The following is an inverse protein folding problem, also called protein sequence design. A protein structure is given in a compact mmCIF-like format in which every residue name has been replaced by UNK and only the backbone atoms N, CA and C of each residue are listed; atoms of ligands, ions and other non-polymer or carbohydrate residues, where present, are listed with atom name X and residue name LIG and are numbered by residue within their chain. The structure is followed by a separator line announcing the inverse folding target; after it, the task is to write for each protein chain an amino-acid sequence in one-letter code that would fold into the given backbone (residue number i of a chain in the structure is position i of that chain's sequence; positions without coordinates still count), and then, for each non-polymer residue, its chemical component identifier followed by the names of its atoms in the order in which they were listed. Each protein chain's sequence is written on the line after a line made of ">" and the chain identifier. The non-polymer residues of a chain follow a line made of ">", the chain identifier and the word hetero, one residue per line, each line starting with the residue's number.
data_IF_203640399588
#
_entry.id   IF_203640399588
#
_cell.length_a   1.000
_cell.length_b   1.000
_cell.length_c   1.000
_cell.angle_alpha   90.00
_cell.angle_beta   90.00
_cell.angle_gamma   90.00
#
_symmetry.space_group_name_H-M   'P 1'
#
loop_
_entity.id
_entity.type
_entity.pdbx_description
1 polymer ?
#
# COMPACT_ATOMS: atom_id res chain seq x y z
N UNK A 1 -47.26 28.49 -65.66
CA UNK A 1 -46.86 29.00 -64.59
C UNK A 1 -46.50 27.63 -62.95
N UNK A 2 -45.27 27.63 -62.78
CA UNK A 2 -45.53 26.72 -61.52
C UNK A 2 -45.30 25.26 -61.63
N UNK A 3 -44.98 23.74 -61.68
CA UNK A 3 -43.28 24.01 -60.70
C UNK A 3 -43.61 22.83 -60.47
N UNK A 4 -42.47 22.24 -60.04
CA UNK A 4 -42.13 20.48 -59.02
C UNK A 4 -42.67 20.57 -57.97
N UNK A 5 -42.94 19.49 -57.30
CA UNK A 5 -42.04 18.99 -55.85
C UNK A 5 -42.03 17.22 -56.16
N UNK A 6 -41.70 16.57 -57.06
CA UNK A 6 -40.82 15.33 -56.80
C UNK A 6 -39.75 15.25 -55.90
N UNK A 7 -38.97 16.54 -55.30
CA UNK A 7 -37.82 16.00 -54.57
C UNK A 7 -37.86 16.30 -53.01
N UNK A 8 -39.12 16.02 -52.51
CA UNK A 8 -39.09 16.22 -51.14
C UNK A 8 -39.48 14.81 -50.27
N UNK A 9 -39.42 13.56 -51.02
CA UNK A 9 -40.19 12.57 -50.11
C UNK A 9 -38.75 11.64 -50.01
N UNK A 10 -37.75 11.58 -50.43
CA UNK A 10 -36.32 10.88 -50.67
C UNK A 10 -35.34 11.31 -49.46
N UNK A 11 -35.70 12.77 -48.89
CA UNK A 11 -34.53 13.32 -48.13
C UNK A 11 -34.92 12.54 -46.29
N UNK A 12 -36.40 12.50 -46.25
CA UNK A 12 -36.83 11.50 -44.70
C UNK A 12 -36.33 10.55 -44.66
N UNK A 13 -35.97 9.70 -45.82
CA UNK A 13 -35.72 7.91 -45.77
C UNK A 13 -34.56 7.98 -45.31
N UNK A 14 -33.75 8.65 -45.61
CA UNK A 14 -31.91 8.96 -45.21
C UNK A 14 -31.65 9.78 -43.57
N UNK A 15 -32.32 10.33 -43.83
CA UNK A 15 -32.52 11.20 -42.00
C UNK A 15 -32.80 10.50 -40.70
N UNK A 16 -33.86 9.57 -40.87
CA UNK A 16 -33.91 8.05 -40.06
C UNK A 16 -32.50 7.41 -40.28
N UNK A 17 -32.01 7.12 -40.86
CA UNK A 17 -30.99 5.97 -41.00
C UNK A 17 -29.87 6.57 -40.19
N UNK A 18 -29.47 7.74 -40.57
CA UNK A 18 -28.13 8.66 -39.59
C UNK A 18 -28.09 8.68 -38.15
N UNK A 19 -29.55 8.20 -37.43
CA UNK A 19 -29.67 8.65 -36.09
C UNK A 19 -29.97 7.39 -35.23
N UNK A 20 -29.87 6.23 -36.04
CA UNK A 20 -29.60 5.25 -35.68
C UNK A 20 -28.38 4.70 -35.37
N UNK A 21 -26.96 5.40 -35.87
CA UNK A 21 -25.81 4.90 -35.75
C UNK A 21 -24.95 5.96 -34.52
N UNK A 22 -26.01 6.06 -33.63
CA UNK A 22 -25.50 7.26 -32.90
C UNK A 22 -26.01 6.55 -31.28
N UNK A 23 -26.64 5.43 -31.13
CA UNK A 23 -27.03 4.84 -30.13
C UNK A 23 -26.54 3.53 -29.63
N UNK A 24 -25.10 3.42 -29.84
CA UNK A 24 -24.75 2.22 -28.65
C UNK A 24 -25.28 2.39 -27.46
N UNK A 25 -26.44 1.98 -27.58
CA UNK A 25 -27.61 1.89 -26.31
C UNK A 25 -26.68 0.45 -26.28
N UNK A 26 -25.55 -0.04 -25.42
CA UNK A 26 -24.95 -0.80 -24.24
C UNK A 26 -25.90 -1.03 -23.23
N UNK A 27 -26.69 -1.98 -23.72
CA UNK A 27 -27.89 -2.68 -22.82
C UNK A 27 -26.47 -3.02 -21.29
N UNK A 28 -26.58 -2.72 -20.37
CA UNK A 28 -26.18 -3.12 -18.87
C UNK A 28 -26.38 -4.58 -19.46
N UNK A 29 -25.06 -5.35 -19.68
CA UNK A 29 -24.99 -6.42 -19.65
C UNK A 29 -25.17 -6.93 -18.41
N UNK A 30 -26.92 -7.85 -19.07
CA UNK A 30 -27.29 -8.75 -17.90
C UNK A 30 -26.19 -9.22 -16.83
N UNK A 31 -26.11 -8.82 -15.37
CA UNK A 31 -25.03 -9.45 -14.44
C UNK A 31 -25.19 -11.20 -14.62
N UNK A 32 -24.12 -11.05 -15.62
CA UNK A 32 -24.48 -13.36 -15.63
C UNK A 32 -23.77 -13.41 -13.96
N UNK A 33 -24.06 -14.23 -13.34
CA UNK A 33 -24.27 -14.49 -11.93
C UNK A 33 -22.65 -14.60 -11.76
N UNK A 34 -22.06 -12.86 -10.62
CA UNK A 34 -20.87 -12.20 -10.90
C UNK A 34 -20.13 -13.66 -10.68
N UNK A 35 -18.62 -14.10 -11.34
CA UNK A 35 -18.27 -14.48 -11.27
C UNK A 35 -17.04 -13.91 -10.78
N UNK A 36 -17.18 -13.43 -9.36
CA UNK A 36 -16.43 -12.32 -8.55
C UNK A 36 -16.01 -12.99 -7.63
N UNK A 37 -15.22 -11.91 -6.62
CA UNK A 37 -14.07 -12.55 -5.67
C UNK A 37 -15.38 -13.13 -4.33
N UNK A 38 -15.94 -14.20 -3.99
CA UNK A 38 -16.61 -14.30 -2.32
C UNK A 38 -16.41 -14.27 -1.58
N UNK A 39 -14.88 -14.11 -1.38
CA UNK A 39 -14.15 -14.16 -0.09
C UNK A 39 -13.46 -12.50 0.09
N UNK A 40 -14.00 -11.47 -0.57
CA UNK A 40 -13.69 -10.43 -0.59
C UNK A 40 -13.37 -9.63 0.54
N UNK A 41 -14.71 -9.57 1.55
CA UNK A 41 -15.04 -9.23 3.00
C UNK A 41 -13.77 -8.99 3.35
N UNK A 42 -13.58 -10.98 3.78
CA UNK A 42 -12.16 -11.42 4.55
C UNK A 42 -11.02 -10.70 3.99
N UNK A 43 -10.92 -10.59 2.73
CA UNK A 43 -9.83 -10.34 2.25
C UNK A 43 -9.33 -8.63 2.64
N UNK A 44 -10.48 -7.63 2.76
CA UNK A 44 -10.74 -6.62 2.56
C UNK A 44 -10.29 -5.99 4.34
N UNK A 45 -10.60 -7.18 5.07
CA UNK A 45 -10.59 -6.81 6.55
C UNK A 45 -8.79 -7.29 6.90
N UNK A 46 -8.33 -8.10 6.40
CA UNK A 46 -7.00 -8.88 6.29
C UNK A 46 -6.20 -7.39 5.76
N UNK A 47 -6.54 -7.11 4.40
CA UNK A 47 -5.76 -5.89 4.21
C UNK A 47 -5.82 -4.46 5.42
N UNK A 48 -7.10 -4.27 5.81
CA UNK A 48 -7.19 -3.11 6.65
C UNK A 48 -5.90 -3.14 8.20
N UNK A 49 -6.27 -4.51 8.33
CA UNK A 49 -4.96 -5.49 9.38
C UNK A 49 -3.39 -5.15 9.31
N UNK A 50 -2.97 -5.20 7.75
CA UNK A 50 -2.19 -5.10 7.20
C UNK A 50 -1.49 -3.12 7.46
N UNK A 51 -2.37 -2.61 6.89
CA UNK A 51 -2.47 -1.17 6.66
C UNK A 51 -1.96 -0.53 8.29
N UNK A 52 -3.13 -1.27 8.84
CA UNK A 52 -3.16 -0.79 10.57
C UNK A 52 -1.37 -1.19 11.04
N UNK A 53 -0.54 -2.46 10.87
CA UNK A 53 0.12 -2.54 11.17
C UNK A 53 1.72 -1.51 10.53
N UNK A 54 1.45 -1.59 9.23
CA UNK A 54 2.03 -0.65 8.74
C UNK A 54 2.34 0.71 8.91
N UNK A 55 1.03 1.63 9.72
CA UNK A 55 1.15 3.00 10.19
C UNK A 55 1.40 2.94 11.38
N UNK A 56 2.33 4.40 10.83
CA UNK A 56 3.10 4.47 12.65
C UNK A 56 2.59 5.04 13.30
N UNK A 57 0.89 5.48 13.25
CA UNK A 57 0.57 6.24 14.46
C UNK A 57 0.46 4.69 15.61
N UNK A 58 -0.25 3.40 15.74
CA UNK A 58 -0.02 2.72 16.64
C UNK A 58 1.11 2.48 17.36
N UNK A 59 2.32 2.59 16.51
CA UNK A 59 3.26 2.34 17.33
C UNK A 59 3.56 3.99 18.34
N UNK A 60 3.49 5.19 17.53
CA UNK A 60 3.09 6.27 18.28
C UNK A 60 2.40 6.70 19.43
N UNK A 61 1.00 5.95 19.36
CA UNK A 61 0.30 5.35 20.55
C UNK A 61 0.97 4.84 21.73
N UNK A 62 1.42 3.24 21.50
CA UNK A 62 1.85 2.40 22.30
C UNK A 62 3.21 3.24 23.18
N UNK A 63 3.42 4.59 23.28
CA UNK A 63 4.67 5.37 23.97
C UNK A 63 4.49 5.98 24.44
N UNK A 64 3.28 6.67 24.05
CA UNK A 64 3.10 8.06 24.53
C UNK A 64 2.03 8.32 25.65
N UNK A 65 2.16 8.98 26.74
CA UNK A 65 1.29 9.40 27.70
C UNK A 65 -0.05 10.38 27.16
N UNK A 66 -0.64 10.07 28.01
CA UNK A 66 -2.03 11.24 27.43
C UNK A 66 -2.25 12.65 27.10
N UNK A 67 -2.32 12.93 26.14
CA UNK A 67 -2.30 14.83 25.47
C UNK A 67 -1.47 14.90 24.82
N UNK A 68 -0.40 13.82 24.57
CA UNK A 68 0.89 14.58 23.28
C UNK A 68 -0.60 14.75 21.61
N UNK A 69 -0.18 16.01 21.15
CA UNK A 69 -0.53 15.70 19.37
C UNK A 69 0.48 15.07 18.18
N UNK A 70 1.68 15.56 18.49
CA UNK A 70 3.01 14.85 18.07
C UNK A 70 3.73 13.72 18.36
N UNK A 71 3.84 12.91 18.07
CA UNK A 71 4.77 11.82 18.79
C UNK A 71 5.65 11.19 17.46
N UNK A 72 6.66 10.76 18.07
CA UNK A 72 8.48 10.33 17.58
C UNK A 72 8.11 9.07 17.80
N UNK A 73 8.36 8.20 16.53
CA UNK A 73 8.93 6.99 16.38
C UNK A 73 10.39 6.68 15.96
N UNK A 74 10.95 6.05 17.25
CA UNK A 74 12.30 5.54 16.62
C UNK A 74 12.23 4.25 15.68
N UNK A 75 13.27 4.91 14.31
CA UNK A 75 13.46 4.37 12.88
C UNK A 75 13.53 2.88 13.11
N UNK A 76 14.52 2.20 14.13
CA UNK A 76 14.92 1.28 14.23
C UNK A 76 13.34 0.35 15.10
N UNK A 77 12.89 0.78 15.77
CA UNK A 77 11.38 0.50 16.01
C UNK A 77 10.26 -0.15 14.90
N UNK A 78 10.38 1.38 14.43
CA UNK A 78 9.77 1.17 12.63
C UNK A 78 9.84 -0.11 11.55
N UNK A 79 11.47 0.19 11.29
CA UNK A 79 12.29 -0.90 10.52
C UNK A 79 11.72 -2.72 11.17
N UNK A 80 11.91 -2.81 12.82
CA UNK A 80 11.59 -4.10 12.77
C UNK A 80 10.26 -4.50 12.35
N UNK A 81 9.15 -3.79 12.41
CA UNK A 81 7.22 -3.94 12.13
C UNK A 81 8.09 -4.30 10.61
N UNK A 82 8.21 -3.16 9.99
CA UNK A 82 8.07 -3.07 8.25
C UNK A 82 8.63 -4.32 8.04
N UNK A 83 10.03 -5.13 8.34
CA UNK A 83 10.54 -6.43 8.24
C UNK A 83 9.46 -7.66 8.88
N UNK A 84 8.59 -7.69 9.91
CA UNK A 84 7.72 -8.38 10.42
C UNK A 84 6.40 -8.69 8.93
N UNK A 85 6.08 -7.26 8.29
CA UNK A 85 4.86 -6.66 7.85
C UNK A 85 5.16 -8.08 6.00
N UNK A 86 6.41 -7.89 5.88
CA UNK A 86 6.92 -8.76 4.16
C UNK A 86 6.45 -10.06 4.16
N UNK A 87 6.38 -11.40 5.54
CA UNK A 87 6.15 -12.46 5.34
C UNK A 87 4.56 -12.04 4.84
N UNK A 88 3.53 -11.29 6.29
CA UNK A 88 2.34 -11.24 5.82
C UNK A 88 1.28 -10.77 4.56
N UNK A 89 1.82 -9.70 4.21
CA UNK A 89 1.43 -9.29 3.08
C UNK A 89 1.89 -10.13 2.01
N UNK A 90 2.60 -10.92 1.69
CA UNK A 90 3.42 -12.11 0.82
C UNK A 90 2.48 -13.22 0.72
N UNK A 91 1.95 -13.53 2.22
CA UNK A 91 0.98 -14.58 2.55
C UNK A 91 -0.62 -14.22 1.88
N UNK A 92 -0.78 -12.66 2.45
CA UNK A 92 -2.09 -11.90 2.01
C UNK A 92 -1.60 -11.97 -0.08
N UNK A 93 -0.74 -11.65 -0.53
CA UNK A 93 -1.31 -11.60 -1.99
C UNK A 93 -1.06 -12.92 -2.75
N UNK A 94 -0.59 -14.11 -1.73
CA UNK A 94 -0.89 -15.39 -2.32
C UNK A 94 -2.52 -15.48 -2.19
N UNK A 95 -2.74 -15.33 -1.34
CA UNK A 95 -4.52 -15.82 -0.85
C UNK A 95 -5.11 -14.97 -1.98
N UNK A 96 -4.83 -13.51 -2.61
CA UNK A 96 -5.64 -12.56 -3.50
C UNK A 96 -5.38 -13.55 -4.78
N UNK A 97 -3.83 -13.63 -4.86
CA UNK A 97 -3.97 -14.27 -6.50
C UNK A 97 -4.85 -15.74 -6.72
N UNK A 98 -4.65 -16.35 -5.68
CA UNK A 98 -5.86 -17.68 -5.67
C UNK A 98 -7.19 -16.88 -5.60
N UNK A 99 -8.04 -16.44 -4.77
CA UNK A 99 -8.75 -15.92 -4.91
C UNK A 99 -9.46 -15.38 -6.43
N UNK A 100 -8.39 -14.74 -6.90
CA UNK A 100 -8.78 -13.88 -8.69
C UNK A 100 -8.71 -14.95 -9.71
N UNK A 101 -7.21 -15.64 -9.82
CA UNK A 101 -7.32 -16.57 -10.78
C UNK A 101 -7.97 -16.50 -12.21
N UNK A 102 -9.65 -17.22 -11.49
CA UNK A 102 -10.60 -17.59 -12.64
C UNK A 102 -11.88 -16.66 -12.56
N UNK A 103 -11.61 -15.07 -11.58
CA UNK A 103 -12.70 -14.02 -11.38
C UNK A 103 -12.21 -13.32 -12.54
N UNK A 104 -13.60 -12.73 -12.65
CA UNK A 104 -14.09 -11.52 -13.34
C UNK A 104 -14.73 -10.44 -12.72
N UNK A 105 -14.70 -9.25 -12.29
CA UNK A 105 -15.64 -8.19 -11.72
C UNK A 105 -14.95 -7.31 -11.25
N UNK A 106 -15.87 -6.15 -11.04
CA UNK A 106 -15.05 -5.33 -10.11
C UNK A 106 -14.74 -5.59 -8.59
N UNK A 107 -14.76 -6.08 -8.12
CA UNK A 107 -14.23 -6.21 -6.90
C UNK A 107 -12.53 -7.11 -6.86
N UNK A 108 -12.34 -7.41 -8.18
CA UNK A 108 -11.04 -8.20 -8.43
C UNK A 108 -10.64 -7.04 -9.05
N UNK A 109 -10.83 -6.03 -9.59
CA UNK A 109 -10.50 -4.93 -10.45
C UNK A 109 -9.37 -4.12 -9.18
N UNK A 110 -10.56 -4.01 -8.05
CA UNK A 110 -10.45 -3.57 -7.21
C UNK A 110 -9.05 -4.10 -6.43
N UNK A 111 -9.30 -5.22 -5.51
CA UNK A 111 -8.64 -6.10 -4.98
C UNK A 111 -7.16 -6.18 -5.39
N UNK A 112 -6.63 -6.61 -6.42
CA UNK A 112 -5.61 -7.10 -7.33
C UNK A 112 -4.84 -5.72 -7.25
N UNK A 113 -5.23 -4.17 -7.84
CA UNK A 113 -4.09 -2.96 -7.35
C UNK A 113 -3.98 -3.09 -5.54
N UNK A 114 -4.70 -3.15 -4.89
CA UNK A 114 -4.11 -3.16 -3.35
C UNK A 114 -3.49 -4.45 -3.17
N UNK A 115 -3.21 -5.13 -3.62
CA UNK A 115 -2.62 -6.48 -3.17
C UNK A 115 -1.15 -6.19 -3.98
N UNK A 116 -1.26 -5.64 -5.20
CA UNK A 116 0.30 -5.28 -6.11
C UNK A 116 0.89 -3.98 -4.89
N UNK A 117 -0.08 -2.28 -4.30
CA UNK A 117 0.26 -1.56 -3.84
C UNK A 117 0.67 -2.08 -2.54
N UNK A 118 0.26 -3.47 -1.79
CA UNK A 118 0.72 -3.89 -0.51
C UNK A 118 2.19 -4.25 -0.72
N UNK A 119 2.01 -4.52 -1.97
CA UNK A 119 3.71 -5.82 -2.13
C UNK A 119 4.57 -4.01 -2.20
N UNK A 120 4.37 -3.46 -3.15
CA UNK A 120 5.27 -1.92 -3.21
C UNK A 120 5.70 -1.36 -1.86
N UNK A 121 4.91 -1.29 -0.94
CA UNK A 121 4.46 -1.09 0.67
C UNK A 121 5.69 -2.40 1.43
N UNK A 122 5.78 -3.69 1.19
CA UNK A 122 6.50 -3.79 1.30
C UNK A 122 7.89 -4.17 1.07
N UNK A 123 8.16 -3.84 0.07
CA UNK A 123 9.40 -3.76 -0.72
C UNK A 123 10.13 -2.28 -0.10
N UNK A 124 9.46 -1.10 -0.05
CA UNK A 124 10.04 -0.03 0.23
C UNK A 124 9.94 -0.17 2.02
N UNK A 125 8.79 -1.10 2.70
CA UNK A 125 9.49 -0.98 4.41
C UNK A 125 10.42 -1.97 4.35
N UNK A 126 10.77 -2.91 3.50
CA UNK A 126 12.36 -3.34 3.50
C UNK A 126 13.40 -2.44 3.63
N UNK A 127 13.37 -1.35 2.27
CA UNK A 127 14.02 -0.45 1.98
C UNK A 127 14.73 -0.21 3.17
N UNK A 128 13.45 0.56 3.55
CA UNK A 128 13.40 1.34 5.35
C UNK A 128 14.11 0.63 6.54
N UNK A 129 13.83 -0.35 6.31
CA UNK A 129 14.09 -1.19 7.39
C UNK A 129 15.61 -1.91 7.48
N UNK A 130 16.66 -1.88 6.38
CA UNK A 130 18.04 -2.41 5.74
C UNK A 130 18.63 -0.44 5.87
N UNK A 131 18.11 0.05 5.08
CA UNK A 131 18.80 1.47 4.80
C UNK A 131 18.88 2.44 5.95
N UNK A 132 17.84 2.69 6.68
CA UNK A 132 17.31 3.94 7.46
C UNK A 132 16.58 5.20 6.54
N UNK A 133 16.79 4.84 5.18
CA UNK A 133 16.70 5.66 4.19
C UNK A 133 15.46 6.92 4.08
N UNK A 134 15.62 8.19 4.68
CA UNK A 134 14.52 8.76 4.58
C UNK A 134 13.83 9.47 3.47
N UNK A 135 14.33 8.73 1.76
CA UNK A 135 13.35 8.59 0.76
C UNK A 135 12.63 7.17 1.09
N UNK A 136 13.55 6.22 1.35
CA UNK A 136 12.51 4.75 1.45
C UNK A 136 10.79 5.04 2.34
N UNK A 137 11.46 6.21 3.19
CA UNK A 137 10.27 6.26 4.88
C UNK A 137 9.34 7.34 4.38
N UNK A 138 9.38 8.28 3.52
CA UNK A 138 8.64 9.00 2.89
C UNK A 138 7.90 8.19 1.76
N UNK A 139 8.41 6.82 0.97
CA UNK A 139 7.42 6.66 0.27
C UNK A 139 6.91 5.38 0.75
N UNK A 140 6.98 4.66 1.88
CA UNK A 140 6.42 3.75 2.63
C UNK A 140 5.14 4.71 3.47
N UNK A 141 4.83 6.01 3.30
CA UNK A 141 4.23 7.18 4.12
C UNK A 141 2.78 6.66 3.12
N UNK A 142 3.89 7.52 1.63
CA UNK A 142 2.44 7.59 0.76
C UNK A 142 2.03 6.14 0.14
N UNK A 143 2.61 4.71 0.34
CA UNK A 143 2.07 3.60 0.36
C UNK A 143 1.00 3.14 1.42
N UNK A 144 0.77 3.69 2.13
CA UNK A 144 0.23 3.48 3.42
C UNK A 144 -0.76 4.59 3.19
N UNK A 145 -1.21 5.25 2.81
CA UNK A 145 -2.40 6.27 2.06
C UNK A 145 -2.34 6.29 1.13
N UNK A 146 -2.04 5.33 0.20
CA UNK A 146 -2.29 5.21 -1.21
C UNK A 146 -3.57 3.39 -0.48
N UNK A 147 -2.87 2.67 -0.06
CA UNK A 147 -3.40 1.60 0.39
C UNK A 147 -4.43 1.46 1.58
N UNK A 148 -4.68 2.77 1.99
CA UNK A 148 -6.29 3.35 2.86
C UNK A 148 -7.24 3.47 1.64
N UNK A 149 -6.62 4.24 0.55
CA UNK A 149 -7.77 4.94 -0.32
C UNK A 149 -7.86 3.67 -1.25
N UNK A 150 -7.79 2.84 -2.08
CA UNK A 150 -7.51 1.45 -2.92
C UNK A 150 -8.35 0.72 -1.64
N UNK A 151 -8.49 0.36 -0.37
CA UNK A 151 -9.19 -0.28 0.62
C UNK A 151 -10.16 0.35 0.76
N UNK A 152 -10.43 1.38 0.79
CA UNK A 152 -11.90 2.08 0.91
C UNK A 152 -12.55 2.30 -0.69
N UNK A 153 -12.08 2.27 -1.70
CA UNK A 153 -12.60 2.06 -2.89
C UNK A 153 -13.01 0.67 -3.43
N UNK A 154 -12.03 -0.15 -2.81
CA UNK A 154 -12.60 -1.48 -2.28
C UNK A 154 -14.18 -1.51 -1.05
N UNK A 155 -14.10 -1.46 -0.38
CA UNK A 155 -15.50 -1.30 0.79
C UNK A 155 -16.57 -1.08 0.12
N UNK A 156 -16.30 0.16 -0.89
CA UNK A 156 -17.37 0.63 -1.64
C UNK A 156 -18.19 -0.65 -2.78
N UNK A 157 -17.73 -1.45 -3.34
CA UNK A 157 -18.20 -2.60 -3.73
C UNK A 157 -18.41 -3.64 -2.96
N UNK A 158 -18.85 -3.68 -1.74
CA UNK A 158 -18.41 -4.83 -0.99
C UNK A 158 -19.96 -4.54 -0.15
N UNK A 159 -20.41 -5.76 0.46
CA UNK A 159 -21.58 -5.55 1.61
C UNK A 159 -21.30 -4.59 2.50
N UNK A 160 -22.60 -3.76 3.34
CA UNK A 160 -21.52 -3.04 3.89
C UNK A 160 -21.25 -3.50 5.23
N UNK A 161 -19.47 -3.27 5.99
CA UNK A 161 -18.97 -3.81 7.02
C UNK A 161 -18.89 -2.42 8.10
N UNK A 162 -19.68 -1.99 8.99
CA UNK A 162 -18.93 -1.19 9.68
C UNK A 162 -17.76 -1.32 10.70
N UNK A 163 -17.31 -2.35 10.88
CA UNK A 163 -16.05 -2.68 11.67
C UNK A 163 -14.93 -1.96 10.61
N UNK A 164 -15.17 -3.13 9.60
CA UNK A 164 -13.75 -2.72 8.27
C UNK A 164 -14.09 -0.65 7.96
N UNK A 165 -15.48 -0.26 8.19
CA UNK A 165 -15.52 1.41 7.38
C UNK A 165 -14.55 1.83 8.87
N UNK A 166 -14.69 1.58 10.09
CA UNK A 166 -14.36 2.37 11.48
C UNK A 166 -13.30 2.30 11.37
N UNK A 167 -12.60 1.15 10.97
CA UNK A 167 -10.71 1.37 10.80
C UNK A 167 -10.16 1.72 9.44
N UNK A 168 -10.96 1.94 8.15
CA UNK A 168 -10.89 3.17 7.54
C UNK A 168 -10.61 4.27 7.80
N UNK A 169 -11.70 4.60 8.01
CA UNK A 169 -11.76 6.15 9.11
C UNK A 169 -10.68 6.35 9.82
N UNK A 170 -10.47 5.39 10.90
CA UNK A 170 -9.41 5.79 11.88
C UNK A 170 -8.08 5.44 11.32
N UNK A 171 -7.83 4.75 9.95
CA UNK A 171 -6.35 4.66 9.44
C UNK A 171 -6.50 6.03 8.38
N UNK A 172 -7.14 6.70 8.41
CA UNK A 172 -7.18 7.71 7.06
C UNK A 172 -7.24 8.80 7.96
N UNK A 173 -7.09 9.09 9.33
CA UNK A 173 -7.24 10.15 10.28
C UNK A 173 -6.54 10.79 10.59
N UNK A 174 -5.22 10.27 10.24
CA UNK A 174 -3.92 10.40 11.15
C UNK A 174 -3.23 10.97 9.53
N UNK A 175 -2.80 12.24 9.97
CA UNK A 175 -1.53 12.78 8.74
C UNK A 175 -0.17 12.53 9.47
N UNK A 176 0.27 11.67 8.55
CA UNK A 176 2.09 11.49 9.31
C UNK A 176 3.12 12.10 8.26
N UNK A 177 3.96 12.63 8.99
CA UNK A 177 4.90 13.64 8.57
C UNK A 177 6.13 12.99 9.06
N UNK A 178 7.32 12.81 7.67
CA UNK A 178 8.92 12.23 8.02
C UNK A 178 9.70 13.46 8.46
N UNK A 179 10.08 13.53 9.56
CA UNK A 179 11.16 14.48 9.90
C UNK A 179 12.27 13.86 9.84
N UNK A 180 13.31 14.24 8.62
CA UNK A 180 14.90 13.98 9.09
C UNK A 180 16.07 14.59 10.56
N UNK A 181 16.85 14.44 11.02
CA UNK A 181 17.50 15.03 11.85
C UNK A 181 18.83 14.36 11.48
N UNK A 182 20.04 15.05 11.67
CA UNK A 182 21.14 14.77 10.98
C UNK A 182 21.94 14.41 12.33
N UNK A 183 22.24 12.84 12.38
CA UNK A 183 22.89 11.67 13.07
C UNK A 183 23.80 11.35 12.47
N UNK A 184 24.85 11.04 13.57
CA UNK A 184 26.13 10.58 13.51
C UNK A 184 26.23 8.24 13.60
N UNK A 185 26.30 7.89 12.81
CA UNK A 185 26.24 6.38 12.66
C UNK A 185 27.45 5.83 12.33
N UNK A 186 28.07 4.98 13.10
CA UNK A 186 29.23 4.44 12.59
C UNK A 186 28.97 3.03 11.87
N UNK A 187 29.37 2.96 10.66
CA UNK A 187 29.13 1.63 9.94
C UNK A 187 30.33 1.02 9.17
N UNK A 188 30.45 -0.13 9.84
CA UNK A 188 31.60 -1.06 9.43
C UNK A 188 30.83 -2.48 8.23
N UNK A 189 32.16 -2.81 7.47
CA UNK A 189 32.10 -3.37 6.68
C UNK A 189 32.15 -2.68 5.01
N UNK A 190 32.00 -3.14 3.97
CA UNK A 190 31.06 -4.05 3.46
C UNK A 190 31.39 -5.87 3.93
N UNK A 191 30.73 -6.50 4.33
CA UNK A 191 30.54 -8.22 4.38
C UNK A 191 30.51 -8.89 3.35
N UNK A 192 30.38 -10.22 3.51
CA UNK A 192 30.44 -10.99 1.79
C UNK A 192 28.80 -11.08 1.97
N UNK A 193 27.87 -11.49 3.01
CA UNK A 193 26.82 -12.03 3.42
C UNK A 193 25.91 -10.87 4.70
N UNK A 194 24.37 -10.84 4.46
CA UNK A 194 23.83 -10.92 5.68
C UNK A 194 24.14 -11.77 6.74
N UNK A 195 24.52 -12.82 6.52
CA UNK A 195 24.89 -13.76 7.66
C UNK A 195 26.02 -13.14 8.15
N UNK A 196 26.96 -12.81 8.00
CA UNK A 196 28.42 -12.61 8.13
C UNK A 196 28.05 -11.20 9.21
N UNK A 197 27.15 -10.07 8.30
CA UNK A 197 26.89 -8.90 8.94
C UNK A 197 26.66 -9.41 10.31
N UNK A 198 25.42 -9.91 10.26
CA UNK A 198 25.04 -10.57 11.84
C UNK A 198 25.95 -10.98 12.56
N UNK A 199 26.63 -12.07 12.17
CA UNK A 199 27.87 -12.45 13.26
C UNK A 199 28.39 -11.03 13.61
N UNK A 200 29.44 -10.36 12.77
CA UNK A 200 29.77 -9.27 13.18
C UNK A 200 29.11 -8.23 13.83
N UNK A 201 27.60 -7.99 14.12
CA UNK A 201 27.26 -7.58 14.95
C UNK A 201 26.90 -8.43 16.36
N UNK A 202 26.91 -9.40 16.19
CA UNK A 202 26.94 -10.01 17.20
C UNK A 202 28.25 -10.21 17.84
N UNK A 203 29.83 -10.38 17.38
CA UNK A 203 31.16 -10.42 17.90
C UNK A 203 30.87 -8.92 18.43
N UNK A 204 30.33 -7.52 17.99
CA UNK A 204 30.69 -6.33 18.60
C UNK A 204 29.57 -6.15 20.00
N UNK A 205 29.08 -7.44 20.42
CA UNK A 205 28.37 -7.87 21.99
C UNK A 205 26.90 -7.58 21.83
N UNK A 206 26.25 -7.03 20.25
CA UNK A 206 24.93 -6.73 20.26
C UNK A 206 24.40 -5.59 21.04
N UNK A 207 25.05 -4.72 20.49
CA UNK A 207 24.62 -3.45 21.17
C UNK A 207 22.91 -2.87 21.03
N UNK A 208 22.71 -2.36 21.77
CA UNK A 208 21.10 -1.92 21.87
C UNK A 208 20.69 -1.26 20.28
N UNK A 209 21.24 -0.07 19.96
CA UNK A 209 21.67 0.40 18.71
C UNK A 209 22.25 -0.04 17.83
N UNK A 210 22.36 -0.63 17.63
CA UNK A 210 23.11 -1.43 16.58
C UNK A 210 21.87 -2.32 15.39
N UNK A 211 22.32 -2.14 14.29
CA UNK A 211 21.63 -3.10 13.18
C UNK A 211 22.75 -3.84 12.17
N UNK A 212 21.77 -4.62 11.30
CA UNK A 212 23.10 -4.91 9.86
C UNK A 212 21.94 -5.16 8.87
N UNK A 213 22.01 -4.61 7.70
CA UNK A 213 21.38 -4.81 6.22
C UNK A 213 21.45 -6.65 6.15
N UNK A 214 20.36 -6.19 5.52
CA UNK A 214 20.03 -7.98 4.97
C UNK A 214 20.13 -8.17 3.61
N UNK A 215 20.78 -6.45 2.49
CA UNK A 215 20.95 -6.32 1.26
C UNK A 215 22.09 -5.98 0.95
N UNK A 216 22.63 -6.09 0.29
CA UNK A 216 23.89 -5.17 -0.50
C UNK A 216 23.38 -3.83 -0.63
N UNK A 217 24.74 -3.09 -0.24
CA UNK A 217 26.03 -3.97 0.77
C UNK A 217 25.67 -4.21 1.98
N UNK A 218 26.28 -5.62 2.31
CA UNK A 218 26.17 -5.68 3.34
C UNK A 218 27.22 -5.42 4.87
N UNK A 219 26.15 -4.71 5.69
CA UNK A 219 26.90 -3.27 6.36
C UNK A 219 26.50 -3.97 7.82
N UNK A 220 27.26 -3.60 8.97
CA UNK A 220 26.53 -3.07 10.50
C UNK A 220 27.00 -1.90 10.92
N UNK A 221 25.75 -1.02 11.51
CA UNK A 221 25.42 -0.09 11.58
C UNK A 221 25.37 0.27 13.10
N UNK A 222 25.91 0.93 13.80
CA UNK A 222 25.62 1.61 15.22
C UNK A 222 25.37 2.99 15.30
N UNK A 223 24.07 2.82 15.88
CA UNK A 223 23.42 4.51 16.31
C UNK A 223 22.26 4.18 16.35
N UNK A 224 21.65 5.43 15.85
CA UNK A 224 22.34 6.98 16.00
C UNK A 224 22.80 7.58 17.04
N UNK A 225 23.74 8.22 17.56
CA UNK A 225 24.73 9.42 17.52
C UNK A 225 24.43 11.09 17.59
N UNK A 226 24.17 11.57 18.54
CA UNK A 226 23.48 12.93 18.58
C UNK A 226 24.54 13.77 17.70
N UNK A 227 25.96 13.41 17.60
CA UNK A 227 27.16 13.87 17.12
C UNK A 227 27.79 13.25 16.27
N UNK A 228 29.28 13.14 15.78
CA UNK A 228 30.63 12.90 15.37
C UNK A 228 31.61 12.42 16.68
N UNK A 229 31.66 12.82 17.16
CA UNK A 229 32.22 13.13 19.01
C UNK A 229 31.47 11.58 19.69
N UNK A 230 30.63 11.24 19.77
CA UNK A 230 29.63 10.74 20.58
C UNK A 230 29.14 9.00 19.93
N UNK A 231 30.06 9.25 18.62
CA UNK A 231 29.82 7.68 17.54
C UNK A 231 31.37 7.36 17.91
#
# INVERSE_FOLDING_TARGET
>A
MSGAPTRRALASVFALAFLASCTDSGQPKSAGPSNDVAGAPKLARDAGALLLQASAYDYGLAGALSGQQTRTVAAARYGTVMRGTATTISTFNATVLAATLDRTGPIREKLVPLADGLSDLARDGASYADGGDPAAFARVITDVGAGWQRLRDLSATLPKDDALQSTIARGMSFVVASKSSTQSTITTGPYTSAAEAKQALQRMGSPLNGSFSQTAPFVVRIGPYADRAGA
#
